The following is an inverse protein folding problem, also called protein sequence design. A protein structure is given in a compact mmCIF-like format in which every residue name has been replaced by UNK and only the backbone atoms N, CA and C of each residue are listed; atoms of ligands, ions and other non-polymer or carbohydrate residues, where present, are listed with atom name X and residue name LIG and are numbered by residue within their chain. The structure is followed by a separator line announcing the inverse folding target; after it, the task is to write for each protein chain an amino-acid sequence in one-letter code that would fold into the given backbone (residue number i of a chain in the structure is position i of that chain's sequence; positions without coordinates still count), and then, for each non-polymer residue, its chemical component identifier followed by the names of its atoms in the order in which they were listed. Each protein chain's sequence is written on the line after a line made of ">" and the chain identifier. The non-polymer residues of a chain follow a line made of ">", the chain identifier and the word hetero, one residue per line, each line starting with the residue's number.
data_IF_253541298364
#
_entry.id   IF_253541298364
#
_cell.length_a   1.000
_cell.length_b   1.000
_cell.length_c   1.000
_cell.angle_alpha   90.00
_cell.angle_beta   90.00
_cell.angle_gamma   90.00
#
_symmetry.space_group_name_H-M   'P 1'
#
loop_
_entity.id
_entity.type
_entity.pdbx_description
1 polymer ?
#
# COMPACT_ATOMS: atom_id res chain seq x y z
N UNK A 1 -36.87 15.42 -18.72
CA UNK A 1 -35.07 15.66 -18.20
C UNK A 1 -34.93 14.98 -17.17
N UNK A 2 -34.60 13.55 -17.07
CA UNK A 2 -34.71 13.36 -16.16
C UNK A 2 -33.13 13.01 -15.48
N UNK A 3 -33.68 13.58 -14.13
CA UNK A 3 -32.11 13.95 -13.22
C UNK A 3 -31.34 12.62 -12.79
N UNK A 4 -29.81 13.18 -13.06
CA UNK A 4 -29.39 11.47 -12.66
C UNK A 4 -29.97 12.17 -10.97
N UNK A 5 -29.86 10.75 -10.11
CA UNK A 5 -29.93 10.67 -9.33
C UNK A 5 -28.68 10.63 -7.81
N UNK A 6 -28.91 11.03 -6.78
CA UNK A 6 -27.85 11.01 -5.96
C UNK A 6 -27.16 9.55 -6.50
N UNK A 7 -27.38 8.79 -6.22
CA UNK A 7 -27.21 7.25 -5.83
C UNK A 7 -26.50 6.79 -7.42
N UNK A 8 -26.76 7.07 -8.69
CA UNK A 8 -26.92 7.11 -10.19
C UNK A 8 -25.35 8.32 -10.32
N UNK A 9 -24.87 8.92 -9.45
CA UNK A 9 -23.93 10.15 -8.81
C UNK A 9 -22.55 8.88 -8.31
N UNK A 10 -23.27 8.78 -7.06
CA UNK A 10 -21.93 7.72 -6.70
C UNK A 10 -21.93 6.73 -7.25
N UNK A 11 -22.89 5.97 -8.09
CA UNK A 11 -22.36 4.72 -8.53
C UNK A 11 -21.51 5.06 -10.02
N UNK A 12 -21.47 5.89 -10.56
CA UNK A 12 -21.16 6.54 -11.61
C UNK A 12 -19.31 7.22 -11.07
N UNK A 13 -19.55 7.38 -10.00
CA UNK A 13 -18.27 8.25 -9.56
C UNK A 13 -17.46 7.28 -9.05
N UNK A 14 -17.57 5.85 -8.19
CA UNK A 14 -17.01 4.93 -8.10
C UNK A 14 -16.51 4.08 -8.80
N UNK A 15 -17.41 3.76 -9.85
CA UNK A 15 -17.48 2.64 -11.18
C UNK A 15 -16.07 3.81 -11.97
N UNK A 16 -16.28 4.80 -12.24
CA UNK A 16 -14.84 5.71 -12.71
C UNK A 16 -13.52 5.58 -12.20
N UNK A 17 -13.78 5.88 -10.84
CA UNK A 17 -12.14 5.62 -9.79
C UNK A 17 -11.68 4.02 -9.90
N UNK A 18 -12.79 3.06 -9.89
CA UNK A 18 -11.96 1.69 -10.30
C UNK A 18 -11.48 1.31 -11.48
N UNK A 19 -12.42 2.13 -12.36
CA UNK A 19 -11.51 1.95 -14.03
C UNK A 19 -11.05 3.18 -14.17
N UNK A 20 -9.94 3.64 -13.95
CA UNK A 20 -9.46 4.99 -14.85
C UNK A 20 -9.47 5.40 -16.35
N UNK A 21 -9.68 5.90 -16.98
CA UNK A 21 -9.97 6.28 -18.04
C UNK A 21 -8.21 6.02 -18.76
N UNK A 22 -7.20 5.57 -19.55
CA UNK A 22 -5.95 5.97 -19.50
C UNK A 22 -5.44 6.96 -20.18
N UNK A 23 -4.24 7.19 -19.63
CA UNK A 23 -3.76 8.66 -19.11
C UNK A 23 -3.45 9.56 -20.55
N UNK A 24 -3.75 10.46 -20.85
CA UNK A 24 -2.68 11.15 -22.25
C UNK A 24 -1.29 10.88 -22.10
N UNK A 25 -0.97 10.41 -23.25
CA UNK A 25 0.71 10.42 -23.09
C UNK A 25 1.25 11.24 -22.71
N UNK A 26 2.62 11.07 -22.01
CA UNK A 26 3.23 11.69 -21.76
C UNK A 26 3.49 12.85 -22.61
N UNK A 27 3.47 14.18 -22.76
CA UNK A 27 3.86 15.33 -23.38
C UNK A 27 5.35 14.56 -23.84
N UNK A 28 5.81 14.31 -24.82
CA UNK A 28 7.46 13.86 -24.98
C UNK A 28 8.15 15.16 -25.00
N UNK A 29 8.73 15.53 -24.06
CA UNK A 29 9.67 16.90 -24.19
C UNK A 29 10.66 16.42 -25.37
N UNK A 30 10.75 16.89 -26.44
CA UNK A 30 11.99 16.58 -27.83
C UNK A 30 12.90 17.88 -27.29
N UNK A 31 14.08 17.41 -27.18
CA UNK A 31 15.35 18.24 -26.89
C UNK A 31 15.67 18.53 -28.48
N UNK A 32 15.38 18.68 -29.35
CA UNK A 32 15.34 19.67 -30.83
C UNK A 32 14.45 20.07 -31.13
N UNK A 33 13.52 20.13 -30.38
CA UNK A 33 12.27 21.40 -30.84
C UNK A 33 12.57 22.60 -30.54
N UNK A 34 13.40 23.57 -31.52
CA UNK A 34 12.94 25.04 -31.12
C UNK A 34 12.19 25.80 -30.49
N UNK A 35 12.75 26.31 -29.25
CA UNK A 35 11.76 27.13 -28.34
C UNK A 35 11.12 28.17 -29.30
N UNK A 36 10.57 28.10 -30.39
CA UNK A 36 9.68 28.86 -31.35
C UNK A 36 8.43 29.41 -30.82
N UNK A 37 7.77 30.11 -30.19
CA UNK A 37 6.89 30.80 -29.81
C UNK A 37 6.21 31.04 -31.23
N UNK A 38 5.45 29.81 -32.05
CA UNK A 38 4.15 30.04 -32.58
C UNK A 38 3.30 28.67 -32.70
N UNK A 39 2.13 29.20 -32.28
CA UNK A 39 1.19 28.52 -32.35
C UNK A 39 0.74 28.05 -33.73
N UNK A 40 0.41 27.15 -34.42
CA UNK A 40 0.03 26.72 -35.55
C UNK A 40 1.24 26.31 -36.71
N UNK A 41 1.47 24.64 -36.82
CA UNK A 41 0.58 24.35 -37.40
C UNK A 41 0.85 22.56 -37.63
N UNK A 42 -0.20 21.83 -36.90
CA UNK A 42 -0.33 20.03 -37.36
C UNK A 42 -1.66 20.22 -37.03
N UNK A 43 -2.23 19.93 -38.16
CA UNK A 43 -3.45 19.87 -38.21
C UNK A 43 -4.57 18.55 -37.61
N UNK A 44 -5.59 18.64 -37.34
CA UNK A 44 -6.84 17.30 -36.71
C UNK A 44 -6.65 16.36 -35.51
N UNK A 45 -6.04 16.95 -34.44
CA UNK A 45 -7.41 16.77 -33.91
C UNK A 45 -7.92 17.44 -32.78
N UNK A 46 -8.71 18.19 -31.97
CA UNK A 46 -9.15 19.08 -31.29
C UNK A 46 -8.39 18.05 -29.81
N UNK A 47 -7.39 19.08 -29.26
CA UNK A 47 -6.43 19.34 -28.09
C UNK A 47 -7.19 20.22 -27.31
N UNK A 48 -8.39 19.78 -26.96
CA UNK A 48 -9.55 20.02 -25.19
C UNK A 48 -7.79 19.55 -24.32
N UNK A 49 -7.85 20.70 -23.36
CA UNK A 49 -6.34 20.66 -22.59
C UNK A 49 -6.46 18.90 -21.96
N UNK A 50 -5.68 17.91 -22.08
CA UNK A 50 -6.18 16.62 -21.86
C UNK A 50 -6.25 16.60 -20.16
N UNK A 51 -7.66 16.84 -19.43
CA UNK A 51 -7.97 16.73 -18.48
C UNK A 51 -7.31 15.59 -17.84
N UNK A 52 -6.75 15.59 -16.62
CA UNK A 52 -6.81 14.33 -16.10
C UNK A 52 -7.76 13.34 -15.57
N UNK A 53 -7.83 12.18 -15.83
CA UNK A 53 -9.35 11.69 -15.83
C UNK A 53 -9.46 11.75 -14.51
N UNK A 54 -8.42 11.51 -13.37
CA UNK A 54 -8.25 11.68 -11.91
C UNK A 54 -9.41 12.86 -11.73
N UNK A 55 -8.77 14.32 -12.27
CA UNK A 55 -9.24 15.28 -12.15
C UNK A 55 -10.82 15.46 -12.77
N UNK A 56 -11.28 14.95 -13.79
CA UNK A 56 -12.37 14.61 -14.32
C UNK A 56 -13.05 13.64 -13.15
N UNK A 57 -13.03 12.78 -12.76
CA UNK A 57 -13.49 12.06 -11.77
C UNK A 57 -14.12 12.86 -9.91
N UNK A 58 -12.81 13.79 -10.15
CA UNK A 58 -13.12 14.68 -8.56
C UNK A 58 -14.15 15.35 -8.84
N UNK A 59 -14.11 15.99 -10.40
CA UNK A 59 -14.95 16.90 -10.45
C UNK A 59 -16.80 17.22 -10.20
N UNK A 60 -16.83 15.22 -10.67
CA UNK A 60 -18.00 14.42 -10.56
C UNK A 60 -18.38 14.24 -9.38
N UNK A 61 -17.40 14.07 -8.44
CA UNK A 61 -17.64 13.63 -7.02
C UNK A 61 -17.69 14.68 -6.11
N UNK A 62 -17.39 16.21 -6.70
CA UNK A 62 -17.62 17.51 -5.94
C UNK A 62 -18.62 17.85 -6.22
N UNK A 63 -19.19 17.34 -7.23
CA UNK A 63 -20.66 17.51 -8.28
C UNK A 63 -22.21 16.32 -7.03
N UNK A 64 -21.31 15.50 -6.49
CA UNK A 64 -21.97 14.11 -5.63
C UNK A 64 -21.94 14.89 -4.35
N UNK A 65 -21.16 15.41 -3.13
CA UNK A 65 -20.88 16.08 -2.42
C UNK A 65 -21.73 17.29 -2.45
N UNK A 66 -21.76 18.06 -3.15
CA UNK A 66 -22.73 19.35 -2.94
C UNK A 66 -23.96 18.68 -3.28
N UNK A 67 -24.47 17.97 -3.61
CA UNK A 67 -26.20 16.97 -3.84
C UNK A 67 -26.27 16.69 -2.05
N UNK A 68 -25.81 15.87 -1.85
CA UNK A 68 -25.83 15.54 -1.04
C UNK A 68 -25.46 16.33 0.52
N UNK A 69 -24.76 17.42 0.38
CA UNK A 69 -24.55 18.23 1.35
C UNK A 69 -26.14 19.55 1.27
N UNK A 70 -26.41 19.42 0.12
CA UNK A 70 -28.09 20.66 -0.12
C UNK A 70 -28.97 19.80 0.00
N UNK A 71 -28.88 18.42 0.30
CA UNK A 71 -30.24 17.36 0.95
C UNK A 71 -30.05 17.40 2.31
N UNK A 72 -28.88 17.19 3.02
CA UNK A 72 -28.31 17.42 4.52
C UNK A 72 -28.58 15.49 4.62
N UNK A 73 -27.96 14.85 3.73
CA UNK A 73 -28.77 13.47 3.79
C UNK A 73 -27.73 12.75 4.97
N UNK A 74 -26.81 13.48 5.53
CA UNK A 74 -26.10 12.80 6.88
C UNK A 74 -25.53 14.33 7.85
N UNK A 75 -25.87 14.56 8.84
CA UNK A 75 -26.06 15.54 9.73
C UNK A 75 -24.33 14.86 10.52
N UNK A 76 -23.56 16.22 11.11
CA UNK A 76 -22.92 16.07 12.18
C UNK A 76 -22.97 15.35 13.23
N UNK A 77 -24.43 15.25 13.96
CA UNK A 77 -24.79 14.78 15.20
C UNK A 77 -25.66 13.53 15.36
N UNK A 78 -25.71 13.27 13.64
CA UNK A 78 -26.43 11.60 13.57
C UNK A 78 -25.93 10.05 13.88
N UNK A 79 -26.60 9.42 14.76
CA UNK A 79 -25.81 8.15 15.11
C UNK A 79 -26.05 7.13 14.49
N UNK A 80 -25.42 5.98 14.71
CA UNK A 80 -25.14 5.11 13.87
C UNK A 80 -26.43 4.88 13.06
N UNK A 81 -27.59 4.61 13.90
CA UNK A 81 -28.63 3.66 13.85
C UNK A 81 -29.50 4.48 13.00
N UNK A 82 -29.39 6.25 13.17
CA UNK A 82 -30.67 7.09 12.85
C UNK A 82 -30.10 7.27 11.34
N UNK A 83 -28.91 6.28 10.40
CA UNK A 83 -28.81 6.84 9.47
C UNK A 83 -29.18 5.36 8.72
N UNK A 84 -29.93 5.41 7.61
CA UNK A 84 -30.71 4.83 6.27
C UNK A 84 -29.28 4.19 5.89
N UNK A 85 -29.64 2.77 5.59
CA UNK A 85 -28.49 2.27 4.35
C UNK A 85 -27.58 2.52 3.53
N UNK A 86 -28.56 3.71 2.61
CA UNK A 86 -28.98 4.63 1.32
C UNK A 86 -28.09 5.31 1.57
N UNK A 87 -28.00 5.98 2.87
CA UNK A 87 -27.63 7.40 3.31
C UNK A 87 -26.11 6.85 3.50
N UNK A 88 -25.65 6.11 3.82
CA UNK A 88 -24.77 5.33 4.29
C UNK A 88 -23.50 5.22 3.48
N UNK A 89 -23.97 5.33 2.03
CA UNK A 89 -23.42 5.76 1.12
C UNK A 89 -22.55 6.69 0.16
N UNK A 90 -23.06 8.01 1.34
CA UNK A 90 -22.49 9.05 1.17
C UNK A 90 -21.50 9.55 1.90
N UNK A 91 -21.06 8.34 2.78
CA UNK A 91 -19.96 8.65 3.54
C UNK A 91 -18.76 8.11 2.96
N UNK A 92 -18.39 7.50 1.91
CA UNK A 92 -17.77 7.16 1.25
C UNK A 92 -16.84 8.46 0.66
N UNK A 93 -17.82 9.13 0.08
CA UNK A 93 -17.24 10.27 -0.90
C UNK A 93 -15.77 11.06 -0.01
N UNK A 94 -16.12 11.85 0.85
CA UNK A 94 -14.21 11.75 1.45
C UNK A 94 -13.53 11.33 1.33
N UNK A 95 -13.48 9.83 1.42
CA UNK A 95 -12.59 9.03 1.34
C UNK A 95 -11.83 8.80 -0.22
N UNK A 96 -12.95 8.57 -1.00
CA UNK A 96 -12.74 8.44 -2.59
C UNK A 96 -12.15 10.15 -2.76
N UNK A 97 -12.77 10.88 -2.34
CA UNK A 97 -11.89 12.24 -2.50
C UNK A 97 -10.47 12.50 -2.21
N UNK A 98 -10.44 11.71 -0.84
CA UNK A 98 -9.03 11.84 -0.61
C UNK A 98 -8.07 11.14 -1.93
N UNK A 99 -8.05 9.86 -2.08
CA UNK A 99 -7.65 9.06 -2.84
C UNK A 99 -7.73 9.60 -4.40
N UNK A 100 -8.46 10.17 -4.71
CA UNK A 100 -8.52 11.02 -6.14
C UNK A 100 -7.43 12.48 -5.94
N UNK A 101 -7.45 12.47 -5.45
CA UNK A 101 -6.55 14.18 -4.71
C UNK A 101 -4.84 13.62 -4.81
N UNK A 102 -4.60 12.68 -4.16
CA UNK A 102 -3.67 11.85 -4.54
C UNK A 102 -3.06 11.28 -5.34
N UNK A 103 -4.07 10.70 -5.99
CA UNK A 103 -3.58 10.46 -7.44
C UNK A 103 -3.71 11.31 -8.96
N UNK A 104 -4.22 12.63 -8.77
CA UNK A 104 -4.04 14.03 -9.77
C UNK A 104 -2.34 13.70 -9.62
N UNK A 105 -1.88 13.55 -11.26
CA UNK A 105 -0.98 14.26 -11.58
C UNK A 105 -0.66 16.00 -11.69
N UNK A 106 0.62 15.86 -11.13
CA UNK A 106 0.89 17.51 -10.92
C UNK A 106 1.79 17.78 -12.10
N UNK A 107 2.74 16.91 -12.55
CA UNK A 107 4.25 17.06 -13.32
C UNK A 107 5.56 17.70 -12.60
N UNK A 108 5.65 18.47 -12.79
CA UNK A 108 7.10 19.44 -12.21
C UNK A 108 6.58 20.11 -11.21
N UNK A 109 5.51 20.26 -11.12
CA UNK A 109 5.04 21.58 -10.19
C UNK A 109 4.54 20.88 -8.87
N UNK A 110 5.68 20.92 -8.29
CA UNK A 110 6.07 21.08 -6.68
C UNK A 110 4.91 21.93 -5.69
N UNK A 111 4.18 23.29 -6.30
CA UNK A 111 3.31 23.60 -5.42
C UNK A 111 2.07 23.37 -5.95
N UNK A 112 1.58 22.65 -6.63
CA UNK A 112 0.28 21.87 -6.92
C UNK A 112 0.09 20.83 -6.36
N UNK A 113 1.65 20.08 -6.12
CA UNK A 113 1.49 19.21 -5.61
C UNK A 113 1.56 18.94 -4.15
N UNK A 114 1.69 20.24 -3.63
CA UNK A 114 1.84 20.47 -2.34
C UNK A 114 0.54 20.73 -1.56
N UNK A 115 -0.59 21.61 -2.76
CA UNK A 115 -2.17 22.06 -2.52
C UNK A 115 -2.48 20.46 -2.76
N UNK A 116 -2.84 19.64 -3.51
CA UNK A 116 -3.16 18.42 -4.09
C UNK A 116 -2.87 17.39 -2.66
N UNK A 117 -1.98 17.54 -2.14
CA UNK A 117 -1.93 16.49 -0.85
C UNK A 117 -1.96 16.91 0.13
N UNK A 118 -2.40 18.47 0.72
CA UNK A 118 -2.87 19.10 1.71
C UNK A 118 -4.82 18.56 1.45
N UNK A 119 -5.46 19.50 0.76
CA UNK A 119 -6.39 18.22 -0.02
C UNK A 119 -6.79 17.19 0.22
N UNK A 120 -6.31 16.17 -0.26
CA UNK A 120 -6.30 14.75 0.26
C UNK A 120 -5.91 14.50 1.73
N UNK A 121 -5.21 15.31 2.43
CA UNK A 121 -5.06 14.71 3.60
C UNK A 121 -6.73 16.01 4.80
N UNK A 122 -6.91 16.67 4.14
CA UNK A 122 -8.03 17.17 4.90
C UNK A 122 -9.38 16.19 4.20
N UNK A 123 -9.50 15.98 3.09
CA UNK A 123 -10.73 14.88 2.49
C UNK A 123 -10.80 13.52 3.82
N UNK A 124 -9.52 13.22 3.53
CA UNK A 124 -9.13 12.44 4.41
C UNK A 124 -9.39 12.04 6.07
N UNK A 125 -9.45 13.25 6.74
CA UNK A 125 -9.65 13.95 8.24
C UNK A 125 -11.27 14.06 7.89
N UNK A 126 -11.32 14.90 7.16
CA UNK A 126 -13.54 15.09 7.08
C UNK A 126 -13.84 14.04 7.16
N UNK A 127 -13.41 12.39 6.62
CA UNK A 127 -13.74 11.15 6.80
C UNK A 127 -13.38 10.35 7.92
N UNK A 128 -12.27 10.71 8.28
CA UNK A 128 -12.08 9.57 9.59
C UNK A 128 -12.76 10.04 10.84
N UNK A 129 -12.83 11.77 10.88
CA UNK A 129 -13.18 12.68 11.86
C UNK A 129 -14.85 12.00 12.06
N UNK A 130 -15.70 12.11 11.04
CA UNK A 130 -17.16 11.50 11.13
C UNK A 130 -16.95 9.55 11.30
N UNK A 131 -16.46 8.96 10.83
CA UNK A 131 -16.67 7.72 11.16
C UNK A 131 -16.02 7.17 12.35
N UNK A 132 -15.09 7.68 12.77
CA UNK A 132 -14.64 7.93 14.28
C UNK A 132 -16.06 8.18 15.45
N UNK A 133 -16.19 9.50 14.97
CA UNK A 133 -17.77 10.04 15.36
C UNK A 133 -19.15 8.59 15.49
N UNK A 134 -18.92 8.36 14.60
CA UNK A 134 -20.41 7.01 14.90
C UNK A 134 -19.91 5.94 15.19
N UNK A 135 -18.19 5.64 15.60
CA UNK A 135 -18.46 4.68 16.46
C UNK A 135 -17.99 3.00 15.91
N UNK A 136 -17.93 3.08 14.41
CA UNK A 136 -18.13 2.14 13.28
C UNK A 136 -16.95 1.42 13.58
N UNK A 137 -15.85 2.37 14.08
CA UNK A 137 -14.31 1.60 14.04
C UNK A 137 -14.30 0.64 14.96
N UNK A 138 -13.70 -0.51 15.07
CA UNK A 138 -13.60 -1.79 15.82
C UNK A 138 -12.07 -1.21 16.77
N UNK A 139 -12.08 -1.61 17.78
CA UNK A 139 -10.80 -1.32 18.54
C UNK A 139 -9.63 -1.69 18.37
N UNK A 140 -9.75 -3.05 17.93
CA UNK A 140 -8.71 -3.77 17.47
C UNK A 140 -7.93 -2.41 15.58
N UNK A 141 -9.05 -1.88 15.00
CA UNK A 141 -8.78 -0.97 14.39
C UNK A 141 -8.21 0.00 14.37
N UNK A 142 -9.09 0.72 15.54
CA UNK A 142 -8.46 2.28 16.02
C UNK A 142 -6.78 2.17 16.55
N UNK A 143 -6.83 0.73 17.31
CA UNK A 143 -5.32 0.59 17.66
C UNK A 143 -4.37 0.82 16.55
N UNK A 144 -4.37 0.11 15.69
CA UNK A 144 -3.83 0.08 14.66
C UNK A 144 -3.65 1.29 13.77
N UNK A 145 -4.72 2.91 13.82
CA UNK A 145 -4.76 3.79 13.05
C UNK A 145 -3.77 4.45 13.60
N UNK A 146 -4.16 4.63 15.14
CA UNK A 146 -3.05 4.92 16.30
C UNK A 146 -1.59 4.55 15.91
N UNK A 147 -1.17 3.34 15.74
CA UNK A 147 0.46 3.52 15.67
C UNK A 147 0.79 3.65 13.81
N UNK A 148 -0.19 3.53 13.13
CA UNK A 148 0.13 4.42 11.92
C UNK A 148 0.24 5.17 11.58
N UNK A 149 -0.30 6.61 12.57
CA UNK A 149 0.00 7.86 12.75
C UNK A 149 0.64 8.34 13.46
N UNK A 150 1.65 6.77 14.41
CA UNK A 150 2.78 7.46 15.43
C UNK A 150 3.69 8.58 15.09
N UNK A 151 4.25 8.35 13.80
CA UNK A 151 5.47 9.25 13.08
C UNK A 151 4.84 10.91 12.19
N UNK A 152 3.38 11.03 12.22
CA UNK A 152 3.00 12.06 12.34
C UNK A 152 2.48 13.14 13.64
N UNK A 153 3.46 14.49 13.03
CA UNK A 153 3.59 15.23 14.65
C UNK A 153 1.52 15.56 14.61
N UNK A 154 1.59 15.81 16.07
CA UNK A 154 0.19 16.10 16.75
C UNK A 154 -0.17 17.52 15.94
N UNK A 155 0.55 18.34 15.58
CA UNK A 155 0.38 19.54 15.09
C UNK A 155 -0.04 19.41 13.59
N UNK A 156 0.86 18.44 12.96
CA UNK A 156 0.28 18.40 11.55
C UNK A 156 -1.21 17.56 11.31
N UNK A 157 -1.42 16.63 12.23
CA UNK A 157 -2.94 16.01 12.31
C UNK A 157 -3.90 17.17 13.12
N UNK A 158 -3.72 18.19 14.19
CA UNK A 158 -4.51 19.00 14.10
C UNK A 158 -5.01 20.05 13.28
N UNK A 159 -3.37 20.65 12.67
CA UNK A 159 -3.75 21.25 11.37
C UNK A 159 -4.73 20.43 10.05
N UNK A 160 -4.67 19.23 9.77
CA UNK A 160 -5.49 18.99 8.92
C UNK A 160 -7.21 18.47 9.36
N UNK A 161 -7.53 18.70 11.14
CA UNK A 161 -8.71 19.10 11.24
C UNK A 161 -8.86 17.51 12.19
N UNK A 162 -7.89 16.44 12.15
CA UNK A 162 -7.85 15.18 12.73
C UNK A 162 -7.87 15.02 14.30
N UNK A 163 -9.06 14.75 15.00
CA UNK A 163 -8.79 14.44 16.26
C UNK A 163 -8.05 13.44 16.81
N UNK A 164 -6.75 13.48 17.10
CA UNK A 164 -6.15 12.29 17.33
C UNK A 164 -6.40 11.81 18.57
N UNK A 165 -7.20 12.55 19.95
CA UNK A 165 -7.97 11.33 21.11
C UNK A 165 -8.78 10.41 20.88
N UNK A 166 -9.17 10.79 19.74
CA UNK A 166 -10.40 9.48 19.40
C UNK A 166 -10.17 8.22 19.14
N UNK A 167 -8.78 8.31 18.77
CA UNK A 167 -8.01 7.38 18.44
C UNK A 167 -7.01 6.55 19.67
N UNK A 168 -7.89 6.28 20.70
CA UNK A 168 -6.64 5.87 21.62
C UNK A 168 -5.81 4.80 21.79
N UNK A 169 -4.62 5.07 22.03
CA UNK A 169 -3.22 4.30 21.89
C UNK A 169 -3.35 3.61 23.11
N UNK A 170 -3.63 2.25 23.07
CA UNK A 170 -3.52 1.60 24.44
C UNK A 170 -1.92 0.85 23.95
N UNK A 171 -1.05 0.65 25.45
CA UNK A 171 0.04 -0.14 25.07
C UNK A 171 1.53 0.33 24.18
N UNK A 172 2.22 0.02 24.39
CA UNK A 172 3.87 0.49 23.26
C UNK A 172 3.38 0.09 22.79
N UNK A 173 4.69 1.22 21.40
CA UNK A 173 4.38 1.18 20.31
C UNK A 173 4.98 -0.61 19.48
N UNK A 174 4.88 -1.08 18.83
CA UNK A 174 5.07 -1.76 18.02
C UNK A 174 6.33 -1.62 16.81
N UNK A 175 7.43 -2.45 16.61
CA UNK A 175 8.20 -1.86 15.35
C UNK A 175 7.45 -1.93 14.24
N UNK A 176 7.54 -0.58 13.51
CA UNK A 176 7.26 0.20 12.16
C UNK A 176 6.85 -1.40 11.34
N UNK A 177 7.49 -1.93 11.10
CA UNK A 177 7.47 -3.12 10.11
C UNK A 177 6.25 -4.29 10.50
N UNK A 178 5.94 -3.75 11.61
CA UNK A 178 4.85 -5.11 12.23
C UNK A 178 3.32 -4.22 12.55
N UNK A 179 3.13 -3.01 12.44
CA UNK A 179 2.50 -1.88 12.12
C UNK A 179 2.04 -2.44 10.99
N UNK A 180 2.65 -2.18 9.36
CA UNK A 180 2.74 -2.39 7.89
C UNK A 180 2.10 -3.62 8.05
N UNK A 181 2.63 -5.12 8.69
CA UNK A 181 2.32 -6.05 8.22
C UNK A 181 0.80 -6.51 9.05
N UNK A 182 0.70 -6.01 10.06
CA UNK A 182 -0.97 -6.32 10.49
C UNK A 182 -1.90 -5.12 10.27
N UNK A 183 -1.41 -4.12 9.67
CA UNK A 183 -2.35 -3.56 8.81
C UNK A 183 -2.94 -3.82 7.75
N UNK A 184 -1.89 -4.83 6.71
CA UNK A 184 -2.14 -5.59 5.70
C UNK A 184 -2.73 -6.70 6.12
N UNK A 185 -2.25 -7.38 6.78
CA UNK A 185 -3.20 -9.06 7.48
C UNK A 185 -4.48 -8.80 7.65
N UNK A 186 -5.03 -7.15 8.21
CA UNK A 186 -6.42 -6.65 8.10
C UNK A 186 -6.94 -6.22 7.02
N UNK A 187 -6.40 -5.51 6.30
CA UNK A 187 -6.72 -5.10 5.24
C UNK A 187 -7.03 -6.21 4.04
N UNK A 188 -6.06 -7.54 4.19
CA UNK A 188 -6.52 -8.68 3.44
C UNK A 188 -7.77 -9.59 3.89
N UNK A 189 -7.94 -9.43 5.19
CA UNK A 189 -8.89 -10.54 5.81
C UNK A 189 -10.37 -9.99 5.55
N UNK A 190 -10.63 -8.31 6.03
CA UNK A 190 -11.89 -7.61 4.85
C UNK A 190 -12.11 -7.64 4.01
N UNK A 191 -10.88 -7.85 2.85
CA UNK A 191 -10.90 -7.25 1.50
C UNK A 191 -11.85 -9.00 0.81
N UNK A 192 -10.80 -10.25 1.73
CA UNK A 192 -11.82 -11.77 1.38
C UNK A 192 -12.82 -11.55 1.35
N UNK A 193 -13.55 -10.85 3.17
CA UNK A 193 -15.09 -11.15 3.66
C UNK A 193 -15.70 -10.78 2.74
N UNK A 194 -15.60 -9.16 2.20
CA UNK A 194 -16.38 -8.28 1.67
C UNK A 194 -16.54 -9.25 0.29
N UNK A 195 -15.48 -9.82 -0.66
CA UNK A 195 -15.92 -10.31 -1.69
C UNK A 195 -16.72 -12.21 -1.47
N UNK A 196 -16.13 -12.21 -0.42
CA UNK A 196 -17.46 -13.56 -0.26
C UNK A 196 -18.39 -13.10 -0.53
N UNK A 197 -19.06 -12.23 0.76
CA UNK A 197 -20.44 -11.36 0.62
C UNK A 197 -20.70 -11.55 -0.80
N UNK A 198 -19.76 -10.36 -1.58
CA UNK A 198 -20.40 -9.76 -2.79
C UNK A 198 -20.41 -11.11 -3.89
N UNK A 199 -19.91 -11.91 -3.54
CA UNK A 199 -19.75 -13.48 -4.89
C UNK A 199 -21.74 -13.32 -4.33
N UNK A 200 -21.65 -14.12 -2.98
CA UNK A 200 -23.24 -14.41 -2.69
C UNK A 200 -24.37 -13.56 -2.77
N UNK A 201 -24.05 -12.31 -2.67
CA UNK A 201 -24.96 -11.05 -3.29
C UNK A 201 -25.51 -11.26 -4.56
N UNK A 202 -24.27 -11.49 -5.47
CA UNK A 202 -24.62 -11.20 -6.81
C UNK A 202 -25.28 -13.07 -7.19
N UNK A 203 -24.85 -13.97 -6.72
CA UNK A 203 -25.83 -15.34 -6.89
C UNK A 203 -27.30 -15.10 -6.26
N UNK A 204 -27.49 -14.78 -5.00
CA UNK A 204 -28.77 -14.35 -5.03
C UNK A 204 -29.08 -13.89 -5.68
N UNK A 205 -29.22 -12.64 -6.03
CA UNK A 205 -29.95 -12.15 -7.28
C UNK A 205 -29.97 -12.12 -8.46
N UNK A 206 -29.30 -13.14 -8.73
CA UNK A 206 -29.24 -13.88 -10.21
C UNK A 206 -28.61 -12.87 -11.09
N UNK A 207 -27.88 -12.03 -10.82
CA UNK A 207 -27.25 -10.74 -11.23
C UNK A 207 -26.46 -11.20 -13.25
N UNK A 208 -26.73 -11.59 -14.13
CA UNK A 208 -25.74 -11.78 -14.96
C UNK A 208 -25.20 -10.42 -16.13
N UNK A 209 -24.32 -9.98 -15.87
CA UNK A 209 -23.95 -8.36 -17.11
C UNK A 209 -24.34 -7.38 -16.07
N UNK A 210 -23.32 -7.89 -15.43
CA UNK A 210 -23.60 -5.88 -14.20
C UNK A 210 -22.24 -5.40 -14.24
N UNK A 211 -22.17 -4.03 -14.57
CA UNK A 211 -20.58 -3.49 -14.62
C UNK A 211 -21.07 -2.61 -12.96
N UNK A 212 -20.09 -3.94 -12.21
CA UNK A 212 -19.62 -3.89 -11.34
C UNK A 212 -18.14 -3.28 -10.94
N UNK A 213 -17.44 -2.50 -10.31
CA UNK A 213 -16.13 -2.43 -9.74
C UNK A 213 -15.21 -3.24 -9.37
N UNK A 214 -14.04 -3.45 -10.33
CA UNK A 214 -13.31 -4.87 -10.16
C UNK A 214 -12.91 -5.02 -8.78
N UNK A 215 -12.33 -3.93 -7.61
CA UNK A 215 -11.80 -4.02 -6.34
C UNK A 215 -12.93 -3.58 -6.03
N UNK A 216 -13.16 -4.57 -4.39
CA UNK A 216 -14.41 -4.78 -3.67
C UNK A 216 -14.46 -3.54 -2.82
N UNK A 217 -12.89 -2.75 -2.94
CA UNK A 217 -13.05 -0.94 -2.12
C UNK A 217 -14.25 -0.28 -2.99
N UNK A 218 -14.66 -0.19 -4.04
CA UNK A 218 -14.93 0.41 -4.84
C UNK A 218 -16.78 0.56 -4.99
N UNK A 219 -16.65 -1.14 -5.02
CA UNK A 219 -18.15 -1.56 -5.03
C UNK A 219 -19.26 -1.02 -4.21
N UNK A 220 -20.32 -0.44 -4.17
CA UNK A 220 -20.96 0.27 -3.16
C UNK A 220 -22.42 -0.52 -3.29
N UNK A 221 -22.35 -2.03 -3.93
CA UNK A 221 -23.62 -2.51 -4.39
C UNK A 221 -25.00 -1.92 -4.64
N UNK A 222 -24.06 -0.93 -5.42
CA UNK A 222 -25.16 0.12 -6.34
C UNK A 222 -25.33 -0.67 -7.93
N UNK A 223 -26.17 -1.74 -8.15
CA UNK A 223 -26.35 -2.29 -9.01
C UNK A 223 -27.44 -2.02 -9.67
N UNK A 224 -27.42 -0.83 -11.56
CA UNK A 224 -28.59 -0.58 -12.15
C UNK A 224 -29.59 -1.83 -12.59
N UNK A 225 -30.98 -1.30 -11.16
CA UNK A 225 -31.87 -2.59 -11.88
C UNK A 225 -32.04 -2.24 -13.28
N UNK A 226 -32.12 -3.65 -13.99
CA UNK A 226 -32.71 -3.39 -15.38
C UNK A 226 -34.21 -3.69 -15.05
N UNK A 227 -34.54 -2.15 -15.63
CA UNK A 227 -36.13 -2.03 -15.72
C UNK A 227 -36.48 -2.96 -16.55
N UNK A 228 -37.19 -4.24 -15.96
CA UNK A 228 -37.54 -5.17 -16.88
C UNK A 228 -39.22 -4.58 -16.50
N UNK A 229 -39.73 -4.46 -18.52
CA UNK A 229 -41.18 -3.42 -18.38
C UNK A 229 -41.77 -4.70 -18.75
N UNK A 230 -42.23 -5.40 -17.61
CA UNK A 230 -43.20 -6.34 -16.82
C UNK A 230 -44.08 -5.49 -15.67
N UNK A 231 -45.34 -5.07 -15.92
CA UNK A 231 -46.55 -4.46 -15.34
C UNK A 231 -47.06 -5.68 -14.36
N UNK A 232 -46.02 -6.45 -13.38
CA UNK A 232 -46.45 -7.37 -12.61
C UNK A 232 -46.03 -6.98 -11.28
N UNK A 233 -46.64 -6.09 -10.39
CA UNK A 233 -46.92 -5.60 -9.19
C UNK A 233 -46.12 -6.58 -8.16
N UNK A 234 -44.88 -6.34 -7.73
CA UNK A 234 -44.18 -6.68 -6.46
C UNK A 234 -43.34 -5.43 -6.00
N UNK A 235 -43.38 -4.60 -5.57
CA UNK A 235 -42.70 -4.17 -4.41
C UNK A 235 -42.01 -5.14 -3.66
N UNK A 236 -41.21 -5.71 -4.10
CA UNK A 236 -40.64 -6.84 -3.09
C UNK A 236 -39.62 -6.08 -3.21
N UNK A 237 -39.10 -4.48 -2.67
CA UNK A 237 -37.98 -4.12 -1.55
C UNK A 237 -38.05 -5.45 -0.99
N UNK A 238 -37.32 -6.62 -1.06
CA UNK A 238 -37.18 -7.37 0.18
C UNK A 238 -35.79 -6.96 0.50
N UNK A 239 -36.22 -5.83 1.64
CA UNK A 239 -35.62 -5.59 3.05
C UNK A 239 -36.04 -7.12 3.86
N UNK A 240 -35.43 -7.45 3.40
CA UNK A 240 -34.74 -8.70 4.58
C UNK A 240 -34.33 -8.07 5.62
N UNK A 241 -34.80 -6.74 6.07
CA UNK A 241 -34.42 -6.73 7.39
C UNK A 241 -35.09 -6.87 8.26
N UNK A 242 -34.30 -8.36 8.55
CA UNK A 242 -34.31 -8.60 9.97
C UNK A 242 -33.41 -8.09 10.69
N UNK A 243 -33.63 -6.55 10.76
CA UNK A 243 -33.08 -5.43 11.46
C UNK A 243 -33.72 -5.87 12.87
N UNK A 244 -33.33 -6.64 14.38
CA UNK A 244 -33.55 -6.89 15.43
C UNK A 244 -33.01 -5.38 16.28
N UNK A 245 -33.90 -4.46 16.33
CA UNK A 245 -32.80 -3.42 17.06
C UNK A 245 -32.62 -3.41 18.45
N UNK A 246 -32.75 -4.87 18.26
CA UNK A 246 -32.22 -5.12 20.24
C UNK A 246 -30.35 -4.96 20.40
N UNK A 247 -29.51 -5.32 19.66
CA UNK A 247 -28.23 -5.62 20.07
C UNK A 247 -27.15 -4.63 19.49
N UNK A 248 -27.17 -3.36 19.72
CA UNK A 248 -25.97 -2.55 19.05
C UNK A 248 -24.46 -2.89 19.37
N UNK A 249 -24.52 -3.58 19.72
CA UNK A 249 -23.19 -4.54 20.55
C UNK A 249 -22.60 -5.40 19.57
N UNK A 250 -23.32 -6.37 19.19
CA UNK A 250 -23.18 -7.36 18.28
C UNK A 250 -22.78 -7.14 17.06
N UNK A 251 -23.78 -5.95 15.86
CA UNK A 251 -23.25 -5.37 14.86
C UNK A 251 -21.69 -5.12 14.04
N UNK A 252 -20.96 -4.24 15.48
CA UNK A 252 -19.55 -4.00 15.13
C UNK A 252 -18.61 -5.03 15.39
N UNK A 253 -18.80 -6.12 16.38
CA UNK A 253 -18.26 -7.80 16.40
C UNK A 253 -17.81 -8.18 15.02
N UNK A 254 -19.09 -8.44 14.18
CA UNK A 254 -19.50 -8.89 13.13
C UNK A 254 -18.54 -8.92 11.90
N UNK A 255 -18.00 -7.10 11.96
CA UNK A 255 -17.45 -6.97 10.60
C UNK A 255 -15.99 -7.74 10.45
N UNK A 256 -16.30 -7.74 11.33
CA UNK A 256 -14.17 -8.59 11.63
C UNK A 256 -14.26 -9.54 11.57
N UNK A 257 -14.96 -10.93 11.84
CA UNK A 257 -15.55 -12.07 11.66
C UNK A 257 -15.47 -12.75 10.36
N UNK A 258 -14.74 -13.78 9.80
CA UNK A 258 -15.36 -14.71 8.79
C UNK A 258 -16.98 -14.60 8.74
N UNK A 259 -17.45 -14.57 7.65
CA UNK A 259 -18.63 -15.19 7.41
C UNK A 259 -19.69 -13.99 8.37
N UNK A 260 -19.22 -13.04 9.37
CA UNK A 260 -20.40 -12.13 10.07
C UNK A 260 -21.25 -11.14 9.19
N UNK A 261 -20.89 -10.94 7.76
CA UNK A 261 -21.71 -10.29 6.82
C UNK A 261 -22.89 -10.47 6.70
N UNK A 262 -23.97 -10.13 7.35
CA UNK A 262 -25.32 -11.51 6.81
C UNK A 262 -26.41 -10.19 5.81
N UNK A 263 -26.28 -8.67 6.30
CA UNK A 263 -27.08 -7.60 5.34
C UNK A 263 -25.94 -6.75 4.74
N UNK A 264 -26.76 -5.91 3.60
CA UNK A 264 -26.08 -5.20 3.02
C UNK A 264 -25.66 -3.60 3.82
N UNK A 265 -26.47 -3.81 4.97
CA UNK A 265 -25.71 -2.73 5.80
C UNK A 265 -24.20 -3.20 6.32
N UNK A 266 -24.33 -4.36 7.17
CA UNK A 266 -23.11 -4.91 7.46
C UNK A 266 -22.12 -5.05 6.18
N UNK A 267 -22.25 -5.08 5.52
CA UNK A 267 -21.52 -5.05 4.32
C UNK A 267 -21.14 -3.69 4.22
N UNK A 268 -21.49 -2.39 4.10
CA UNK A 268 -21.04 -1.00 3.88
C UNK A 268 -20.28 -0.55 5.38
N UNK A 269 -20.56 -1.28 6.49
CA UNK A 269 -20.21 -0.84 7.65
C UNK A 269 -18.45 -1.84 8.05
N UNK A 270 -18.72 -3.04 7.53
CA UNK A 270 -17.20 -3.40 7.19
C UNK A 270 -16.44 -2.55 5.99
N UNK A 271 -16.82 -2.20 4.77
CA UNK A 271 -16.44 -1.07 3.94
C UNK A 271 -15.73 -0.58 4.57
N UNK A 272 -16.60 0.64 5.38
CA UNK A 272 -16.41 1.75 6.09
C UNK A 272 -14.97 1.63 6.84
N UNK A 273 -15.05 0.53 7.59
CA UNK A 273 -13.60 -0.21 8.50
C UNK A 273 -12.33 -0.35 7.07
N UNK A 274 -12.54 -0.93 5.94
CA UNK A 274 -11.72 -1.29 5.13
C UNK A 274 -11.17 0.35 4.68
N UNK A 275 -12.15 1.30 4.30
CA UNK A 275 -11.43 2.96 3.62
C UNK A 275 -10.86 3.39 4.88
N UNK A 276 -11.33 3.25 6.32
CA UNK A 276 -10.41 3.95 7.60
C UNK A 276 -9.13 3.60 7.23
N UNK A 277 -8.61 2.35 7.50
CA UNK A 277 -7.35 1.62 7.32
C UNK A 277 -6.32 2.63 5.81
N UNK A 278 -7.47 2.75 4.79
CA UNK A 278 -7.07 3.05 3.70
C UNK A 278 -6.68 4.82 3.85
N UNK A 279 -7.40 5.32 4.28
CA UNK A 279 -6.98 6.48 4.81
C UNK A 279 -6.16 7.14 5.58
N UNK A 280 -6.39 6.14 6.45
CA UNK A 280 -4.93 6.34 7.56
C UNK A 280 -3.69 6.40 6.67
N UNK A 281 -3.62 5.34 6.18
CA UNK A 281 -1.94 5.06 5.14
C UNK A 281 -2.07 6.36 3.81
N UNK A 282 -2.90 6.97 3.51
CA UNK A 282 -2.75 8.46 2.84
C UNK A 282 -2.53 9.18 3.90
N UNK A 283 -2.89 9.68 5.12
CA UNK A 283 -2.68 10.72 5.63
C UNK A 283 -0.95 10.66 5.83
N UNK A 284 -0.81 9.23 6.23
CA UNK A 284 0.57 9.23 6.93
C UNK A 284 1.57 8.92 5.59
N UNK A 285 1.36 8.74 4.43
CA UNK A 285 2.33 8.76 2.80
C UNK A 285 2.03 10.17 2.45
N UNK A 286 1.40 11.25 2.50
CA UNK A 286 1.37 12.02 2.62
C UNK A 286 2.02 13.39 3.23
N UNK A 287 1.96 12.74 4.84
CA UNK A 287 2.76 13.51 5.52
C UNK A 287 4.60 13.18 4.99
N UNK A 288 4.75 11.97 4.85
CA UNK A 288 6.22 11.98 4.18
C UNK A 288 6.50 12.42 2.97
N UNK A 289 5.22 12.58 2.14
CA UNK A 289 5.70 13.26 1.22
C UNK A 289 5.89 14.71 1.11
N UNK A 290 5.43 15.62 1.98
CA UNK A 290 5.04 16.51 2.20
C UNK A 290 6.22 17.44 3.16
N UNK A 291 6.88 16.47 3.99
CA UNK A 291 8.43 16.56 4.31
C UNK A 291 9.14 16.44 3.40
N UNK A 292 9.66 15.71 2.60
CA UNK A 292 10.29 15.59 1.35
C UNK A 292 10.39 16.90 0.70
N UNK A 293 8.82 17.46 0.50
CA UNK A 293 9.03 18.39 -0.51
C UNK A 293 9.23 19.75 0.52
N UNK A 294 9.21 19.74 1.71
CA UNK A 294 9.99 20.72 2.80
C UNK A 294 11.46 20.90 2.22
N UNK A 295 11.87 19.82 2.81
CA UNK A 295 13.29 19.40 2.52
C UNK A 295 14.03 19.39 1.02
N UNK A 296 13.11 19.36 0.00
CA UNK A 296 14.23 19.54 -1.31
C UNK A 296 14.76 20.70 -1.14
N UNK A 297 15.67 20.57 -2.35
CA UNK A 297 16.52 22.01 -2.41
C UNK A 297 15.96 22.78 -4.09
N UNK A 298 15.78 24.02 -3.89
CA UNK A 298 15.91 24.54 -5.22
C UNK A 298 16.03 24.04 -6.49
N UNK A 299 15.52 24.06 -7.41
CA UNK A 299 16.13 24.00 -8.77
C UNK A 299 17.11 24.62 -9.38
N UNK A 300 17.96 23.92 -9.62
CA UNK A 300 19.03 24.11 -10.43
C UNK A 300 18.46 25.87 -11.33
N UNK A 301 19.46 27.11 -11.09
CA UNK A 301 18.95 28.22 -12.39
C UNK A 301 18.74 26.99 -13.64
N UNK A 302 18.03 27.78 -14.46
CA UNK A 302 18.04 27.14 -15.68
C UNK A 302 19.65 27.67 -16.46
N UNK A 303 20.16 26.91 -16.89
CA UNK A 303 21.36 27.18 -17.47
C UNK A 303 21.20 27.87 -18.72
N UNK A 304 21.14 29.24 -18.55
CA UNK A 304 21.05 30.07 -19.54
C UNK A 304 22.74 30.15 -20.13
N UNK A 305 22.16 29.25 -21.74
CA UNK A 305 23.45 28.89 -22.09
C UNK A 305 24.31 29.84 -22.72
N UNK A 306 25.15 30.00 -21.47
CA UNK A 306 26.66 30.93 -21.46
C UNK A 306 27.41 29.51 -21.98
N UNK A 307 27.30 29.85 -23.18
CA UNK A 307 28.05 28.88 -24.80
C UNK A 307 29.49 28.87 -23.96
N UNK A 308 30.02 29.29 -23.47
CA UNK A 308 31.26 29.39 -23.47
C UNK A 308 32.20 28.74 -22.27
N UNK A 309 31.08 27.66 -21.51
CA UNK A 309 31.54 26.93 -20.28
C UNK A 309 31.34 25.42 -20.71
N UNK A 310 30.36 24.95 -21.48
CA UNK A 310 30.19 24.03 -22.34
C UNK A 310 30.83 22.89 -22.83
N UNK A 311 31.65 24.33 -23.45
CA UNK A 311 33.27 23.72 -24.39
C UNK A 311 33.97 23.31 -23.74
N UNK A 312 34.49 23.95 -22.79
CA UNK A 312 35.78 23.42 -21.97
C UNK A 312 35.85 22.35 -21.26
N UNK A 313 34.39 21.60 -21.37
CA UNK A 313 34.53 20.35 -20.62
C UNK A 313 34.65 18.92 -21.94
N UNK A 314 34.46 19.59 -22.95
CA UNK A 314 34.15 18.65 -24.13
C UNK A 314 35.33 18.30 -24.52
N UNK A 315 35.88 16.98 -24.19
CA UNK A 315 37.34 16.27 -24.03
C UNK A 315 37.34 15.84 -25.84
N UNK A 316 36.24 15.87 -26.61
CA UNK A 316 36.28 14.85 -27.43
C UNK A 316 35.60 16.15 -28.54
N UNK A 317 36.03 17.17 -29.00
CA UNK A 317 36.32 17.88 -30.30
C UNK A 317 37.69 17.98 -30.79
N UNK A 318 37.42 17.16 -31.86
CA UNK A 318 39.30 16.84 -32.33
C UNK A 318 38.97 18.16 -33.15
N UNK A 319 40.47 18.86 -32.19
CA UNK A 319 40.79 20.02 -32.58
C UNK A 319 41.48 19.83 -34.07
N UNK A 320 42.12 18.55 -34.03
CA UNK A 320 43.09 18.32 -35.25
C UNK A 320 42.74 18.40 -36.63
N UNK A 321 42.95 19.28 -37.24
CA UNK A 321 43.08 19.53 -38.68
C UNK A 321 44.15 19.11 -39.54
N UNK A 322 44.86 17.76 -38.75
CA UNK A 322 45.64 17.01 -39.11
C UNK A 322 44.81 15.74 -39.95
N UNK A 323 45.25 15.63 -41.34
CA UNK A 323 44.82 14.29 -42.16
C UNK A 323 44.69 12.87 -41.65
N UNK A 324 44.11 12.33 -41.57
CA UNK A 324 43.48 11.16 -40.79
C UNK A 324 43.67 9.41 -41.69
N UNK A 325 44.50 10.49 -42.75
CA UNK A 325 44.79 9.23 -44.08
C UNK A 325 46.09 9.69 -44.59
N UNK A 326 47.00 8.76 -44.20
CA UNK A 326 48.63 8.87 -44.53
C UNK A 326 49.34 8.17 -43.84
N UNK A 327 50.67 7.94 -44.27
CA UNK A 327 51.53 6.81 -43.58
C UNK A 327 51.77 7.66 -41.69
N UNK A 328 51.89 6.96 -41.04
CA UNK A 328 52.38 6.97 -39.58
C UNK A 328 53.77 8.09 -39.23
N UNK A 329 54.34 7.79 -39.86
CA UNK A 329 55.80 8.30 -39.34
C UNK A 329 56.70 8.43 -40.58
N UNK A 330 56.85 9.66 -40.58
CA UNK A 330 58.34 9.78 -41.93
C UNK A 330 59.44 9.08 -41.01
N UNK A 331 60.41 8.43 -43.05
CA UNK A 331 61.13 7.79 -42.17
C UNK A 331 62.31 8.03 -41.50
N UNK A 332 62.35 9.57 -40.96
CA UNK A 332 63.34 10.36 -40.06
C UNK A 332 62.37 10.10 -38.62
N UNK A 333 61.72 8.99 -38.37
CA UNK A 333 61.07 9.04 -37.10
C UNK A 333 59.94 9.70 -36.67
N UNK A 334 60.14 10.75 -37.09
CA UNK A 334 58.86 11.96 -37.09
C UNK A 334 57.31 11.37 -37.31
N UNK A 335 56.66 11.22 -35.79
CA UNK A 335 54.87 11.10 -35.71
C UNK A 335 54.65 11.83 -36.56
N UNK A 336 54.57 11.81 -37.68
CA UNK A 336 53.07 12.74 -38.17
C UNK A 336 51.69 12.11 -38.20
N UNK A 337 51.18 11.68 -36.94
CA UNK A 337 50.02 11.26 -37.06
C UNK A 337 49.67 11.33 -35.56
N UNK A 338 48.54 11.83 -34.74
CA UNK A 338 48.01 11.23 -33.61
C UNK A 338 48.06 10.02 -33.88
N UNK A 339 48.61 8.58 -32.86
CA UNK A 339 48.23 7.52 -32.37
C UNK A 339 47.80 6.94 -31.39
N UNK A 340 46.53 6.01 -30.87
CA UNK A 340 46.29 5.60 -29.66
C UNK A 340 46.85 4.45 -29.24
N UNK A 341 47.59 4.59 -28.48
CA UNK A 341 48.84 3.28 -27.60
C UNK A 341 47.66 2.33 -27.35
N UNK A 342 46.22 1.97 -26.56
CA UNK A 342 45.84 1.15 -25.97
C UNK A 342 45.47 0.09 -26.75
N UNK A 343 45.98 -0.63 -26.21
CA UNK A 343 45.90 -2.39 -27.21
C UNK A 343 44.55 -2.96 -27.30
N UNK A 344 43.56 -2.13 -26.82
CA UNK A 344 42.04 -2.92 -26.35
C UNK A 344 41.25 -1.73 -27.17
N UNK A 345 39.77 -1.79 -27.71
CA UNK A 345 38.99 -1.45 -28.56
C UNK A 345 38.45 -0.44 -27.35
N UNK A 346 38.48 0.86 -28.23
CA UNK A 346 37.80 2.43 -26.89
C UNK A 346 36.57 2.26 -26.64
N UNK A 347 35.37 1.38 -27.71
CA UNK A 347 34.39 1.11 -27.08
C UNK A 347 34.11 0.43 -25.74
N UNK A 348 35.51 -0.78 -25.21
CA UNK A 348 35.21 -1.73 -24.19
C UNK A 348 35.70 -0.97 -23.07
N UNK A 349 36.30 0.30 -23.13
CA UNK A 349 37.01 0.88 -21.66
C UNK A 349 35.51 1.60 -21.72
N UNK A 350 35.06 2.60 -22.99
CA UNK A 350 33.48 3.45 -22.44
C UNK A 350 32.70 2.55 -22.03
N UNK A 351 32.08 1.22 -22.11
CA UNK A 351 31.60 0.28 -21.68
C UNK A 351 32.12 -0.11 -20.24
N UNK A 352 33.05 0.43 -19.76
CA UNK A 352 34.06 -0.28 -18.41
C UNK A 352 33.43 1.48 -17.18
N UNK A 353 33.57 2.14 -17.60
CA UNK A 353 33.49 3.42 -16.64
C UNK A 353 32.44 3.98 -16.11
N UNK A 354 31.06 3.53 -16.74
CA UNK A 354 30.07 3.95 -16.07
C UNK A 354 29.02 2.82 -15.26
N UNK A 355 29.47 2.08 -14.30
CA UNK A 355 29.48 0.69 -13.41
C UNK A 355 28.28 1.52 -12.47
N UNK A 356 27.42 0.46 -12.14
CA UNK A 356 26.57 1.37 -10.54
C UNK A 356 28.09 1.60 -9.57
N UNK A 357 28.12 2.58 -8.51
CA UNK A 357 28.36 3.06 -7.91
C UNK A 357 28.40 2.06 -6.30
N UNK A 358 27.72 0.82 -6.42
CA UNK A 358 27.51 -0.18 -5.20
C UNK A 358 28.67 -1.15 -5.80
N UNK A 359 29.23 -1.87 -5.21
CA UNK A 359 30.29 -2.90 -5.14
C UNK A 359 29.53 -4.33 -4.95
N UNK A 360 29.28 -4.99 -6.29
CA UNK A 360 28.42 -6.52 -6.25
C UNK A 360 28.97 -7.28 -5.09
N UNK A 361 28.51 -7.70 -4.66
CA UNK A 361 29.39 -8.89 -2.92
C UNK A 361 30.19 -9.70 -4.13
N UNK A 362 31.92 -9.54 -3.88
CA UNK A 362 32.55 -10.47 -3.86
C UNK A 362 32.81 -11.49 -4.38
N UNK A 363 31.57 -12.16 -3.54
CA UNK A 363 31.44 -13.79 -3.67
C UNK A 363 29.66 -13.80 -4.11
N UNK A 364 29.89 -15.46 -4.54
CA UNK A 364 28.71 -15.91 -4.78
C UNK A 364 27.80 -16.05 -3.53
N UNK A 365 26.21 -16.25 -3.88
CA UNK A 365 25.38 -16.35 -2.84
C UNK A 365 26.24 -17.59 -1.81
N UNK A 366 26.34 -19.03 -2.65
CA UNK A 366 26.65 -19.68 -2.17
C UNK A 366 28.17 -19.98 -2.14
N UNK A 367 29.10 -19.36 -2.22
CA UNK A 367 30.35 -18.91 -1.64
C UNK A 367 30.42 -18.20 -0.01
N UNK A 368 29.21 -17.24 -0.47
CA UNK A 368 28.89 -16.62 1.06
C UNK A 368 28.47 -17.87 2.10
N UNK A 369 27.75 -17.99 1.61
CA UNK A 369 26.85 -19.65 2.28
C UNK A 369 27.97 -20.60 2.68
N UNK A 370 28.88 -21.26 2.23
CA UNK A 370 29.80 -22.19 2.91
C UNK A 370 31.09 -21.00 3.60
N UNK A 371 31.15 -20.09 3.37
CA UNK A 371 31.91 -19.33 4.41
C UNK A 371 31.44 -18.98 5.87
N UNK A 372 29.97 -18.65 5.76
CA UNK A 372 29.68 -18.61 7.32
C UNK A 372 29.13 -20.07 7.82
N UNK A 373 29.11 -21.33 7.15
CA UNK A 373 28.97 -22.45 7.50
C UNK A 373 29.97 -22.75 7.88
N UNK A 374 31.84 -22.35 7.33
CA UNK A 374 32.87 -23.14 8.24
C UNK A 374 33.11 -21.51 9.22
N UNK A 375 32.42 -20.66 9.26
CA UNK A 375 32.48 -19.84 10.37
C UNK A 375 31.56 -20.20 11.94
N UNK A 376 30.37 -21.13 11.36
CA UNK A 376 29.47 -22.00 12.09
C UNK A 376 28.46 -21.06 12.41
N UNK A 377 28.49 -20.18 12.04
CA UNK A 377 27.19 -18.88 11.68
C UNK A 377 25.88 -19.22 11.10
N UNK A 378 25.59 -20.33 10.14
CA UNK A 378 24.65 -21.58 9.83
C UNK A 378 23.91 -22.20 10.78
N UNK A 379 22.67 -21.85 11.07
CA UNK A 379 22.12 -22.47 12.34
C UNK A 379 21.31 -23.72 11.74
N UNK A 380 22.25 -24.95 11.86
CA UNK A 380 21.88 -26.48 10.83
C UNK A 380 20.44 -27.11 11.66
N UNK A 381 19.67 -26.38 11.80
CA UNK A 381 18.48 -27.08 12.51
C UNK A 381 17.38 -25.76 13.08
N UNK A 382 16.49 -26.12 13.27
CA UNK A 382 15.23 -24.96 13.87
C UNK A 382 14.23 -24.69 13.27
N UNK A 383 14.02 -24.92 11.65
CA UNK A 383 13.06 -25.12 11.16
C UNK A 383 11.78 -25.39 11.27
N UNK A 384 10.45 -25.13 10.45
CA UNK A 384 9.19 -26.11 10.53
C UNK A 384 9.50 -27.28 10.24
N UNK A 385 10.67 -27.88 9.88
CA UNK A 385 10.97 -29.30 9.80
C UNK A 385 11.41 -29.90 11.23
N UNK A 386 11.78 -29.26 12.18
CA UNK A 386 12.62 -29.58 13.56
C UNK A 386 11.80 -29.14 14.08
N UNK A 387 10.29 -28.75 13.82
CA UNK A 387 9.26 -28.97 14.62
C UNK A 387 8.45 -30.19 14.58
N UNK A 388 7.89 -30.12 13.04
CA UNK A 388 7.39 -31.29 12.51
C UNK A 388 8.23 -32.29 13.08
N UNK A 389 9.76 -33.03 13.53
CA UNK A 389 10.39 -33.99 13.54
C UNK A 389 9.85 -34.15 14.77
N UNK A 390 9.68 -35.54 15.64
CA UNK A 390 9.30 -36.13 17.02
C UNK A 390 10.42 -35.62 18.02
N UNK A 391 10.23 -35.25 18.86
CA UNK A 391 11.24 -34.73 19.50
C UNK A 391 11.56 -35.97 20.30
N UNK A 392 13.05 -36.11 20.75
CA UNK A 392 13.48 -36.92 21.58
C UNK A 392 12.93 -37.77 22.73
N UNK A 393 11.91 -36.91 23.30
CA UNK A 393 11.22 -37.97 24.17
C UNK A 393 9.71 -38.25 23.54
N UNK A 394 9.48 -37.66 22.72
CA UNK A 394 8.51 -38.17 21.94
C UNK A 394 8.40 -39.85 20.91
N UNK A 395 10.01 -39.25 20.49
CA UNK A 395 10.44 -40.70 19.76
C UNK A 395 10.87 -41.57 21.09
N UNK A 396 11.07 -41.35 21.99
CA UNK A 396 10.79 -42.75 22.79
C UNK A 396 9.76 -43.20 23.46
N UNK A 397 8.84 -42.29 24.04
CA UNK A 397 7.43 -42.69 24.04
C UNK A 397 6.65 -43.56 23.30
N UNK A 398 7.05 -43.24 21.45
CA UNK A 398 6.59 -44.26 20.80
C UNK A 398 7.26 -45.24 20.77
N UNK A 399 8.62 -45.72 21.04
CA UNK A 399 9.74 -46.83 21.04
C UNK A 399 8.85 -47.55 22.26
N UNK A 400 8.52 -47.43 23.36
CA UNK A 400 7.37 -47.69 24.45
C UNK A 400 6.23 -48.17 24.22
N UNK A 401 5.41 -47.77 23.16
CA UNK A 401 3.88 -48.18 22.73
C UNK A 401 4.13 -50.08 22.31
N UNK A 402 5.11 -49.71 21.70
CA UNK A 402 5.00 -51.34 21.33
C UNK A 402 5.57 -52.18 22.33
N UNK A 403 4.71 -52.76 23.28
CA UNK A 403 4.74 -53.35 24.39
C UNK A 403 5.66 -55.00 23.83
N UNK A 404 6.18 -55.51 24.65
CA UNK A 404 6.57 -56.85 24.14
C UNK A 404 7.82 -56.69 23.17
N UNK A 405 8.54 -55.87 22.95
CA UNK A 405 9.82 -55.87 21.76
C UNK A 405 11.00 -55.16 22.65
N UNK A 406 12.02 -55.65 22.39
CA UNK A 406 13.37 -55.64 22.95
C UNK A 406 13.70 -54.24 23.20
N UNK A 407 12.95 -53.65 22.00
CA UNK A 407 13.25 -51.99 21.82
C UNK A 407 12.40 -51.28 23.28
N UNK A 408 11.36 -51.34 23.61
CA UNK A 408 10.35 -51.01 24.18
C UNK A 408 11.20 -51.37 25.81
N UNK A 409 11.87 -52.35 25.83
CA UNK A 409 12.25 -52.70 27.36
C UNK A 409 13.53 -51.64 27.50
N UNK A 410 14.30 -51.47 26.55
CA UNK A 410 15.40 -50.13 26.41
C UNK A 410 15.24 -48.98 26.62
N UNK A 411 13.66 -48.93 25.62
CA UNK A 411 13.57 -47.37 26.18
C UNK A 411 12.70 -47.02 27.41
N UNK A 412 12.17 -47.83 28.00
CA UNK A 412 11.52 -48.27 29.64
C UNK A 412 13.02 -47.57 30.49
N UNK A 413 13.82 -48.55 30.24
CA UNK A 413 14.90 -48.45 31.16
C UNK A 413 15.56 -47.10 31.02
N UNK A 414 15.87 -46.76 29.87
CA UNK A 414 16.51 -45.59 29.73
C UNK A 414 15.69 -44.47 30.13
N UNK A 415 14.45 -43.99 30.42
CA UNK A 415 13.59 -43.53 30.66
C UNK A 415 13.81 -43.28 32.07
N UNK A 416 13.77 -44.26 32.84
CA UNK A 416 14.24 -44.88 34.16
C UNK A 416 15.72 -44.36 34.99
N UNK A 417 16.42 -44.64 33.52
CA UNK A 417 17.87 -43.91 33.90
C UNK A 417 17.92 -42.24 33.90
N UNK A 418 17.11 -41.13 33.18
CA UNK A 418 16.53 -39.97 32.93
C UNK A 418 16.13 -39.58 34.25
N UNK A 419 15.30 -40.45 35.09
CA UNK A 419 14.36 -39.88 36.14
C UNK A 419 15.54 -40.11 37.12
N UNK A 420 16.26 -40.77 37.44
CA UNK A 420 17.06 -41.00 38.35
C UNK A 420 18.25 -40.05 38.19
N UNK A 421 18.53 -39.44 36.95
CA UNK A 421 19.47 -38.23 36.77
C UNK A 421 19.31 -37.18 37.03
N UNK A 422 17.83 -36.94 36.99
CA UNK A 422 17.12 -35.72 37.19
C UNK A 422 16.83 -35.57 38.55
N UNK A 423 16.89 -36.69 39.48
CA UNK A 423 16.46 -36.76 41.27
C UNK A 423 17.54 -36.66 41.56
N UNK A 424 18.41 -37.26 41.20
CA UNK A 424 20.43 -36.95 41.74
C UNK A 424 20.49 -35.65 41.34
N UNK A 425 20.46 -34.59 39.94
CA UNK A 425 20.58 -34.01 39.96
C UNK A 425 19.51 -32.68 40.63
N UNK A 426 18.54 -33.24 40.88
CA UNK A 426 17.88 -32.00 42.20
C UNK A 426 18.30 -31.99 43.35
N UNK A 427 18.66 -33.48 43.72
CA UNK A 427 19.34 -33.79 45.38
C UNK A 427 20.98 -32.79 45.27
N UNK A 428 21.61 -32.79 43.96
CA UNK A 428 22.87 -32.06 44.05
C UNK A 428 22.91 -30.45 43.87
N UNK A 429 21.78 -30.38 43.06
CA UNK A 429 21.66 -28.64 42.87
C UNK A 429 20.51 -28.45 43.43
N UNK A 430 20.74 -27.73 45.04
CA UNK A 430 19.74 -26.96 45.59
C UNK A 430 19.04 -25.53 45.07
N UNK A 431 17.73 -25.50 44.97
CA UNK A 431 16.79 -24.56 44.61
C UNK A 431 17.48 -23.50 44.92
N UNK A 432 18.21 -22.51 44.13
CA UNK A 432 18.95 -21.09 44.12
C UNK A 432 20.28 -21.02 44.28
N UNK A 433 21.18 -22.34 44.31
CA UNK A 433 22.22 -22.15 44.21
C UNK A 433 23.10 -20.91 43.01
N UNK A 434 22.30 -20.71 42.04
CA UNK A 434 23.09 -19.61 41.33
C UNK A 434 22.98 -18.43 41.35
N UNK A 435 21.98 -17.84 42.47
CA UNK A 435 21.40 -16.99 42.57
C UNK A 435 21.68 -16.28 43.61
N UNK A 436 22.90 -16.24 43.92
CA UNK A 436 23.66 -15.75 45.51
C UNK A 436 24.38 -14.45 45.33
N UNK A 437 24.30 -14.22 43.76
CA UNK A 437 25.05 -12.41 43.55
C UNK A 437 23.70 -11.49 43.60
N UNK A 438 22.47 -11.36 42.84
CA UNK A 438 21.60 -10.59 43.61
C UNK A 438 20.81 -10.84 44.38
N UNK A 439 21.75 -10.34 46.22
CA UNK A 439 21.43 -9.74 46.83
C UNK A 439 22.15 -9.13 47.49
N UNK A 440 21.60 -7.61 46.83
CA UNK A 440 21.71 -6.69 47.68
C UNK A 440 20.53 -5.53 46.83
#
# INVERSE_FOLDING_TARGET
>A
MSGQTLNDLIAAVFLRASDPPPPPAPQQFDPRAPESSTAASSSSSASSPSIDPAEATLSLLNRAQQVSDSIGVVSSNDALRDISTSSLRTLFLPSLAAELHSAVRTGTDHTARKQRLRSSQQAAAKFLNRVLALGVVPPTTKQLLAWTWANVTPDELAAIGLDSNAVGAQGGMPHAREVKISVFKLERALKANLEQFRAAYQAKKKLTDIKAPSDVFYDLLLYPNARTGSDDDDEAEADDDDDDPSNGDTELSATTAPGGIASARHYLLAQLNLHTLRAAQIVASASQELELLRSMPPPPPPSTSTTTSAEEWRLDRPTSTLPTSGPLMAPSGKVLRPFTITASNRADVAASVFRPSYRLPTMSIDEYLEEEQRRGNIIQGGGQASYDAPTSGEQRALRMEHDGTRDADAAEHEQRAQDMHWDRFTEENKRGAGNTMNRG
#
